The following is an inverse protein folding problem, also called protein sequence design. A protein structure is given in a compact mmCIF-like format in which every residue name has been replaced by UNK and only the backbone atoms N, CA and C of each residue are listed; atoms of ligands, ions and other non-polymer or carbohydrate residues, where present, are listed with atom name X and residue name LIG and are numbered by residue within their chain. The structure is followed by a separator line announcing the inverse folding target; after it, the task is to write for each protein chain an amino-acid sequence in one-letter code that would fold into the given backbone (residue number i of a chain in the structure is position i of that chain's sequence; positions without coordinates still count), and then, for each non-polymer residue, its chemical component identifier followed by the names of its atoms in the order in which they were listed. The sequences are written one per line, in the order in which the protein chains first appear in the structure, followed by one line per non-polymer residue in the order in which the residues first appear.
data_IF_439651952835
#
_entry.id   IF_439651952835
#
_cell.length_a   1.000
_cell.length_b   1.000
_cell.length_c   1.000
_cell.angle_alpha   90.00
_cell.angle_beta   90.00
_cell.angle_gamma   90.00
#
_symmetry.space_group_name_H-M   'P 1'
#
loop_
_entity.id
_entity.type
_entity.pdbx_description
1 polymer ?
#
# COMPACT_ATOMS: atom_id res chain seq x y z
N UNK A 1 -10.43 28.05 1.55
CA UNK A 1 -9.09 27.99 0.64
C UNK A 1 -8.80 27.62 -0.97
N UNK A 2 -8.49 27.88 -2.03
CA UNK A 2 -8.74 27.44 -3.04
C UNK A 2 -7.34 26.32 -3.09
N UNK A 3 -7.57 25.09 -3.26
CA UNK A 3 -6.66 23.71 -3.54
C UNK A 3 -6.29 24.61 -4.66
N UNK A 4 -4.74 23.98 -4.97
CA UNK A 4 -4.14 23.81 -6.45
C UNK A 4 -4.07 22.87 -6.75
N UNK A 5 -5.06 23.06 -7.83
CA UNK A 5 -5.44 21.60 -9.05
C UNK A 5 -4.72 20.42 -9.59
N UNK A 6 -3.72 21.60 -10.20
CA UNK A 6 -2.53 21.20 -10.76
C UNK A 6 -1.56 20.31 -9.64
N UNK A 7 -1.10 21.24 -8.83
CA UNK A 7 -0.66 20.33 -7.43
C UNK A 7 -0.62 19.27 -6.71
N UNK A 8 -2.15 18.88 -6.67
CA UNK A 8 -3.29 18.19 -6.20
C UNK A 8 -3.33 16.81 -7.20
N UNK A 9 -3.48 16.80 -9.08
CA UNK A 9 -3.14 16.03 -9.85
C UNK A 9 -1.78 15.19 -9.94
N UNK A 10 -1.03 16.17 -9.36
CA UNK A 10 0.48 15.58 -9.86
C UNK A 10 0.88 14.45 -8.24
N UNK A 11 0.35 14.98 -7.40
CA UNK A 11 0.70 14.38 -6.26
C UNK A 11 -0.48 13.02 -5.74
N UNK A 12 -1.24 12.80 -6.40
CA UNK A 12 -2.48 11.90 -6.91
C UNK A 12 -1.39 11.10 -7.66
N UNK A 13 -0.95 11.40 -8.84
CA UNK A 13 -0.73 10.53 -9.93
C UNK A 13 0.63 10.27 -9.21
N UNK A 14 1.71 10.54 -8.81
CA UNK A 14 2.85 10.31 -8.15
C UNK A 14 2.51 9.25 -6.78
N UNK A 15 1.29 9.56 -6.06
CA UNK A 15 0.80 8.45 -5.47
C UNK A 15 -0.09 6.87 -5.80
N UNK A 16 -0.56 7.53 -6.81
CA UNK A 16 -1.21 5.77 -7.68
C UNK A 16 0.38 5.25 -7.92
N UNK A 17 1.04 6.29 -8.86
CA UNK A 17 1.80 4.91 -9.38
C UNK A 17 3.14 4.26 -8.64
N UNK A 18 3.21 4.84 -7.15
CA UNK A 18 3.63 4.30 -6.06
C UNK A 18 3.25 3.11 -5.47
N UNK A 19 1.66 3.03 -5.31
CA UNK A 19 0.78 1.77 -4.90
C UNK A 19 1.15 0.97 -5.82
N UNK A 20 0.80 0.97 -7.60
CA UNK A 20 0.66 0.71 -8.36
C UNK A 20 2.08 -0.54 -7.84
N UNK A 21 3.39 0.03 -8.24
CA UNK A 21 4.39 -0.26 -7.96
C UNK A 21 4.40 -0.96 -7.01
N UNK A 22 4.25 -0.76 -5.67
CA UNK A 22 4.38 -2.26 -4.04
C UNK A 22 3.42 -2.92 -4.97
N UNK A 23 2.15 -2.80 -5.57
CA UNK A 23 1.35 -4.00 -6.23
C UNK A 23 1.98 -4.86 -7.00
N UNK A 24 2.45 -4.58 -7.97
CA UNK A 24 3.45 -5.00 -8.96
C UNK A 24 4.62 -5.78 -8.20
N UNK A 25 5.23 -5.13 -7.22
CA UNK A 25 6.28 -5.52 -6.56
C UNK A 25 5.42 -6.93 -5.73
N UNK A 26 4.38 -6.88 -4.79
CA UNK A 26 4.38 -7.77 -4.56
C UNK A 26 3.29 -8.85 -5.17
N UNK A 27 3.05 -8.63 -6.10
CA UNK A 27 2.79 -10.24 -6.88
C UNK A 27 4.03 -10.77 -7.87
N UNK A 28 4.83 -9.88 -7.52
CA UNK A 28 5.92 -10.90 -8.38
C UNK A 28 7.13 -11.48 -7.08
N UNK A 29 6.59 -10.82 -5.90
CA UNK A 29 7.13 -11.67 -4.87
C UNK A 29 6.48 -12.69 -4.23
N UNK A 30 5.06 -13.39 -4.76
CA UNK A 30 3.86 -13.89 -4.34
C UNK A 30 4.02 -15.39 -4.93
N UNK A 31 4.73 -17.03 -4.38
CA UNK A 31 5.17 -18.00 -5.02
C UNK A 31 4.22 -19.05 -4.52
N UNK A 32 3.80 -18.62 -3.30
CA UNK A 32 2.81 -19.68 -2.50
C UNK A 32 1.91 -18.91 -1.77
N UNK A 33 0.93 -19.86 -1.59
CA UNK A 33 -1.03 -19.51 -1.19
C UNK A 33 -0.32 -18.79 0.00
N UNK A 34 0.64 -19.14 1.05
CA UNK A 34 1.18 -18.69 2.54
C UNK A 34 1.52 -17.47 2.07
N UNK A 35 2.14 -17.09 1.56
CA UNK A 35 2.61 -15.73 0.60
C UNK A 35 1.43 -14.80 0.70
N UNK A 36 0.72 -15.00 0.24
CA UNK A 36 -0.67 -14.07 -0.19
C UNK A 36 -1.29 -14.24 0.78
N UNK A 37 -1.86 -14.70 1.99
CA UNK A 37 -2.22 -14.69 2.90
C UNK A 37 -1.96 -14.41 4.11
N UNK A 38 -0.58 -14.26 4.43
CA UNK A 38 0.01 -13.72 5.58
C UNK A 38 1.57 -13.60 5.08
N UNK A 39 1.56 -12.95 3.72
CA UNK A 39 2.92 -12.93 3.54
C UNK A 39 3.70 -13.61 4.47
N UNK A 40 4.05 -15.05 4.45
CA UNK A 40 5.09 -16.19 5.06
C UNK A 40 4.89 -15.76 6.27
N UNK A 41 4.31 -15.16 7.12
CA UNK A 41 4.84 -14.86 8.50
C UNK A 41 6.34 -14.39 8.69
N UNK A 42 6.65 -13.29 7.65
CA UNK A 42 7.44 -12.50 7.70
C UNK A 42 7.43 -11.07 7.76
N UNK A 43 6.25 -10.48 8.47
CA UNK A 43 6.03 -9.29 8.20
C UNK A 43 6.90 -8.43 9.65
N UNK A 44 7.20 -7.61 9.39
CA UNK A 44 7.75 -6.26 10.42
C UNK A 44 6.92 -6.14 12.04
N UNK A 45 6.61 -6.75 13.15
CA UNK A 45 5.48 -6.14 13.40
C UNK A 45 4.48 -4.45 13.53
N UNK A 46 5.59 -3.75 13.24
CA UNK A 46 5.14 -1.93 13.15
C UNK A 46 4.90 -1.88 11.67
N UNK A 47 5.16 -2.17 10.89
CA UNK A 47 4.18 -2.92 9.33
C UNK A 47 2.85 -3.26 9.34
N UNK A 48 2.88 -4.17 10.43
CA UNK A 48 1.55 -4.80 10.80
C UNK A 48 0.82 -4.00 11.42
N UNK A 49 1.19 -3.95 12.23
CA UNK A 49 0.34 -2.44 12.82
C UNK A 49 -0.06 -1.41 12.45
N UNK A 50 0.27 -0.90 11.78
CA UNK A 50 -0.06 0.18 10.53
C UNK A 50 -0.84 -0.33 9.63
N UNK A 51 -0.52 -1.45 8.84
CA UNK A 51 -1.74 -1.74 7.92
C UNK A 51 -2.72 -1.99 8.87
N UNK A 52 -3.08 -2.76 9.98
CA UNK A 52 -4.26 -3.19 10.67
C UNK A 52 -4.75 -1.52 11.16
N UNK A 53 -4.49 -0.74 11.51
CA UNK A 53 -4.70 0.79 11.78
C UNK A 53 -5.41 1.36 10.44
N UNK A 54 -4.59 1.36 9.32
CA UNK A 54 -5.33 1.82 8.11
C UNK A 54 -6.37 1.11 8.02
N UNK A 55 -6.97 0.23 7.73
CA UNK A 55 -7.90 -0.58 7.83
C UNK A 55 -9.15 -0.34 8.65
N UNK A 56 -8.82 -0.39 9.77
CA UNK A 56 -9.66 0.42 10.77
C UNK A 56 -10.31 1.51 10.72
N UNK A 57 -9.48 2.58 10.61
CA UNK A 57 -9.41 4.13 10.26
C UNK A 57 -10.62 4.05 8.85
N UNK A 58 -11.00 2.96 8.05
CA UNK A 58 -11.50 3.70 6.71
C UNK A 58 -12.95 3.61 6.96
N UNK A 59 -13.65 3.30 7.86
CA UNK A 59 -14.64 2.99 8.85
C UNK A 59 -15.44 4.67 8.90
#
# INVERSE_FOLDING_TARGET
MPVNTVLLSIVVLIYLMVIFYLGWLGYQRTSKDSDYMVAGRNIHPFILALSYGATFIST
#
